data_IF_012882499004
#
_entry.id   IF_012882499004
#
_cell.length_a   1.000
_cell.length_b   1.000
_cell.length_c   1.000
_cell.angle_alpha   90.00
_cell.angle_beta   90.00
_cell.angle_gamma   90.00
#
_symmetry.space_group_name_H-M   'P 1'
#
loop_
_entity.id
_entity.type
_entity.pdbx_description
1 polymer ?
#
# COMPACT_ATOMS: atom_id res chain seq x y z
N UNK A 1 31.35 5.76 10.23
CA UNK A 1 30.64 5.54 8.78
C UNK A 1 29.94 4.39 8.83
N UNK A 2 28.68 4.08 8.14
CA UNK A 2 27.65 3.58 8.09
C UNK A 2 26.95 4.38 6.50
N UNK A 3 27.59 4.35 5.42
CA UNK A 3 26.81 4.96 4.46
C UNK A 3 26.77 3.28 3.28
N UNK A 4 26.25 2.13 3.89
CA UNK A 4 25.59 1.36 3.18
C UNK A 4 24.41 1.77 2.89
N UNK A 5 24.48 2.67 1.53
CA UNK A 5 23.06 2.49 0.69
C UNK A 5 22.72 1.13 0.43
N UNK A 6 21.83 0.83 1.64
CA UNK A 6 21.17 0.05 1.31
C UNK A 6 19.67 0.59 1.21
N UNK A 7 19.28 0.44 -0.19
CA UNK A 7 17.84 1.45 -0.44
C UNK A 7 16.79 0.86 0.00
N UNK A 8 16.64 1.54 1.56
CA UNK A 8 15.41 1.19 2.28
C UNK A 8 13.76 1.89 1.78
N UNK A 9 13.31 0.32 1.36
CA UNK A 9 12.32 0.92 1.30
C UNK A 9 11.26 1.25 2.50
N UNK A 10 11.21 3.03 2.65
CA UNK A 10 10.22 3.31 4.44
C UNK A 10 8.67 2.53 3.71
N UNK A 11 8.28 2.14 4.68
CA UNK A 11 7.25 1.65 5.09
C UNK A 11 6.46 2.63 5.85
N UNK A 12 5.13 2.77 5.54
CA UNK A 12 4.41 4.38 5.51
C UNK A 12 3.59 3.62 7.25
N UNK A 13 3.61 4.36 7.53
CA UNK A 13 2.42 4.07 8.99
C UNK A 13 0.47 3.55 8.25
N UNK A 14 0.67 4.41 7.44
CA UNK A 14 -0.81 4.68 6.25
C UNK A 14 -0.62 2.91 6.05
N UNK A 15 -1.70 1.86 6.37
CA UNK A 15 -2.05 0.86 5.57
C UNK A 15 -3.74 0.45 5.20
N UNK A 16 -3.72 0.53 4.12
CA UNK A 16 -4.93 0.19 3.53
C UNK A 16 -5.16 -1.34 3.60
N UNK A 17 -6.53 -1.89 4.28
CA UNK A 17 -6.88 -3.06 4.98
C UNK A 17 -7.53 -3.65 3.23
N UNK A 18 -6.85 -4.45 2.40
CA UNK A 18 -7.23 -5.55 1.68
C UNK A 18 -8.11 -6.66 1.70
N UNK A 19 -8.49 -7.10 0.61
CA UNK A 19 -9.45 -8.37 1.18
C UNK A 19 -9.01 -9.63 1.59
N UNK A 20 -7.58 -9.85 1.04
CA UNK A 20 -6.65 -10.86 1.64
C UNK A 20 -5.25 -10.62 2.57
N UNK A 21 -5.07 -9.23 2.39
CA UNK A 21 -4.04 -9.04 3.34
C UNK A 21 -4.36 -6.97 3.24
N UNK A 22 -3.23 -6.36 3.93
CA UNK A 22 -3.00 -5.18 3.71
C UNK A 22 -2.21 -4.82 2.95
N UNK A 23 -2.47 -3.47 2.15
CA UNK A 23 -1.47 -2.76 0.93
C UNK A 23 -0.75 -1.96 2.13
N UNK A 24 0.59 -1.82 1.75
CA UNK A 24 1.57 -0.50 2.52
C UNK A 24 1.79 0.40 1.53
N UNK A 25 1.62 1.70 2.16
CA UNK A 25 2.40 2.96 0.97
C UNK A 25 3.61 2.52 1.09
N UNK A 26 3.99 2.89 -0.12
CA UNK A 26 5.40 3.19 -0.20
C UNK A 26 6.20 4.74 -1.40
N UNK A 27 6.65 4.88 -0.52
CA UNK A 27 7.09 6.06 -0.72
C UNK A 27 8.95 6.34 -1.52
N UNK A 28 9.09 6.37 -3.01
CA UNK A 28 10.34 6.57 -3.61
C UNK A 28 11.29 7.58 -2.76
N UNK A 29 11.02 8.72 -2.06
CA UNK A 29 12.03 9.66 -1.70
C UNK A 29 11.92 9.61 -0.24
N UNK A 30 13.10 9.86 1.11
CA UNK A 30 12.62 10.27 2.14
C UNK A 30 11.67 11.28 2.62
N UNK A 31 11.46 12.52 1.53
CA UNK A 31 11.01 13.42 1.92
C UNK A 31 9.21 12.77 1.77
N UNK A 32 8.62 11.82 1.27
CA UNK A 32 7.32 11.19 1.57
C UNK A 32 6.60 12.03 0.65
N UNK A 33 6.81 13.37 -0.55
CA UNK A 33 6.05 13.86 -1.11
C UNK A 33 5.70 13.21 -2.28
N UNK A 34 5.70 12.06 -2.63
CA UNK A 34 5.43 11.39 -3.84
C UNK A 34 5.09 10.12 -3.59
N UNK A 35 4.14 9.19 -3.20
CA UNK A 35 3.76 8.19 -3.83
C UNK A 35 4.51 7.22 -4.62
N UNK A 36 5.08 6.37 -4.60
CA UNK A 36 5.80 5.29 -5.52
C UNK A 36 4.73 4.76 -6.15
N UNK A 37 4.07 3.65 -5.04
CA UNK A 37 3.06 2.71 -5.26
C UNK A 37 2.58 2.34 -4.20
N UNK A 38 2.46 0.61 -4.20
CA UNK A 38 1.74 -0.26 -2.99
C UNK A 38 2.67 -1.42 -2.78
N UNK A 39 3.03 -1.36 -1.67
CA UNK A 39 3.68 -3.04 -1.61
C UNK A 39 2.14 -3.84 -1.02
N UNK A 40 1.75 -5.07 -1.19
CA UNK A 40 1.49 -6.33 -1.18
C UNK A 40 2.17 -7.08 0.25
N UNK A 41 1.44 -7.07 1.06
CA UNK A 41 2.00 -7.32 2.51
C UNK A 41 1.53 -9.13 2.26
N UNK A 42 0.29 -9.34 1.97
CA UNK A 42 -0.02 -10.82 1.31
C UNK A 42 0.62 -11.50 0.97
N UNK A 43 1.70 -11.38 -0.18
CA UNK A 43 2.38 -12.10 -1.52
C UNK A 43 3.78 -11.36 -1.08
N UNK A 44 3.81 -10.60 -0.56
CA UNK A 44 5.39 -9.47 -0.72
C UNK A 44 5.65 -9.05 -1.72
N UNK A 45 4.71 -8.36 -2.47
CA UNK A 45 5.18 -7.87 -3.63
C UNK A 45 4.34 -6.19 -4.10
N UNK A 46 4.85 -5.69 -5.07
CA UNK A 46 4.63 -4.54 -5.23
C UNK A 46 4.02 -3.80 -6.88
N UNK A 47 3.45 -5.28 -7.12
CA UNK A 47 2.61 -4.90 -8.91
C UNK A 47 1.48 -4.56 -8.17
N UNK A 48 1.09 -3.55 -7.58
CA UNK A 48 -0.36 -3.26 -7.10
C UNK A 48 -0.66 -1.99 -8.20
N UNK A 49 -2.12 -2.30 -8.71
CA UNK A 49 -2.44 -1.09 -9.56
C UNK A 49 -3.71 -0.50 -8.92
N UNK A 50 -3.66 0.67 -9.08
CA UNK A 50 -4.89 1.66 -8.51
C UNK A 50 -5.45 1.72 -9.81
N UNK A 51 -7.01 1.93 -9.52
CA UNK A 51 -7.89 2.34 -10.85
C UNK A 51 -8.85 3.66 -10.18
N UNK A 52 -9.52 4.26 -11.17
CA UNK A 52 -10.13 5.12 -11.06
C UNK A 52 -11.07 5.37 -9.77
N UNK A 53 -11.45 4.17 -9.23
CA UNK A 53 -12.41 4.05 -8.00
C UNK A 53 -11.57 4.02 -6.59
N UNK A 54 -9.93 4.73 -6.43
CA UNK A 54 -9.23 4.43 -5.97
C UNK A 54 -9.14 3.10 -5.28
N UNK A 55 -9.39 1.83 -6.15
CA UNK A 55 -9.58 0.32 -5.69
C UNK A 55 -7.94 -0.09 -5.94
N UNK A 56 -7.40 -0.64 -5.25
CA UNK A 56 -6.22 -1.43 -4.89
C UNK A 56 -6.38 -2.85 -5.97
N UNK A 57 -5.57 -3.21 -6.63
CA UNK A 57 -5.32 -4.55 -6.95
C UNK A 57 -3.70 -5.09 -7.67
N UNK A 58 -3.71 -6.51 -6.33
CA UNK A 58 -2.31 -7.05 -6.68
C UNK A 58 -2.37 -7.71 -8.12
N UNK A 59 -1.64 -7.36 -9.45
CA UNK A 59 -1.75 -8.32 -10.32
C UNK A 59 -1.20 -9.49 -10.03
N UNK A 60 -0.53 -9.99 -9.16
CA UNK A 60 0.20 -11.26 -8.80
C UNK A 60 -0.90 -12.33 -8.32
N UNK A 61 -1.35 -12.00 -6.79
CA UNK A 61 -2.03 -12.62 -6.21
C UNK A 61 -3.47 -12.79 -6.15
N UNK A 62 -3.89 -11.34 -6.72
CA UNK A 62 -5.38 -11.29 -6.96
C UNK A 62 -5.73 -9.76 -5.29
N UNK A 63 -5.49 -10.08 -4.47
CA UNK A 63 -5.54 -9.35 -3.49
C UNK A 63 -6.28 -7.69 -3.52
N UNK A 64 -7.00 -7.51 -3.37
CA UNK A 64 -7.80 -6.26 -3.85
C UNK A 64 -8.26 -5.22 -2.56
N UNK A 65 -8.18 -3.99 -2.58
CA UNK A 65 -8.76 -3.11 -1.24
C UNK A 65 -9.71 -2.24 -2.12
N UNK A 66 -10.96 -1.98 -1.56
CA UNK A 66 -11.83 -1.04 -1.92
C UNK A 66 -12.02 -0.02 -0.98
N UNK A 67 -12.06 1.25 -1.15
CA UNK A 67 -11.72 2.19 -0.53
C UNK A 67 -13.30 2.56 -0.21
N UNK A 68 -13.71 2.64 1.44
CA UNK A 68 -15.12 2.67 1.84
C UNK A 68 -15.92 1.43 2.36
N UNK A 69 -15.38 0.60 2.24
CA UNK A 69 -16.04 -0.53 2.87
C UNK A 69 -16.12 -0.91 4.78
N UNK A 70 -14.71 0.07 5.12
CA UNK A 70 -14.81 0.69 6.73
C UNK A 70 -15.04 1.77 6.96
N UNK A 71 -16.19 2.05 5.95
CA UNK A 71 -17.17 3.45 6.48
C UNK A 71 -18.60 3.07 6.39
N UNK A 72 -19.27 2.37 6.91
CA UNK A 72 -20.01 1.39 7.11
C UNK A 72 -20.62 1.31 8.29
N UNK A 73 -20.54 1.76 9.85
CA UNK A 73 -20.46 1.30 11.04
C UNK A 73 -21.00 2.70 11.78
N UNK A 74 -21.97 3.27 11.81
CA UNK A 74 -22.62 4.08 12.83
C UNK A 74 -21.95 5.23 13.22
N UNK A 75 -22.18 6.64 12.83
CA UNK A 75 -22.57 7.88 13.44
C UNK A 75 -23.87 7.24 14.05
N UNK A 76 -24.49 6.78 15.24
CA UNK A 76 -25.49 7.22 16.06
C UNK A 76 -24.96 7.93 17.26
#
# INVERSE_FOLDING_TARGET
MTDENDGTVHLGEDLLQGTEGPFVLTYADESRQEAHGYYCANCGETAVTMDSMERLKCQNCGNTHTPGEEYDGSYL
#
